data_IF_820800651898
#
_entry.id   IF_820800651898
#
_cell.length_a   1.000
_cell.length_b   1.000
_cell.length_c   1.000
_cell.angle_alpha   90.00
_cell.angle_beta   90.00
_cell.angle_gamma   90.00
#
_symmetry.space_group_name_H-M   'P 1'
#
loop_
_entity.id
_entity.type
_entity.pdbx_description
1 polymer ?
#
# COMPACT_ATOMS: atom_id res chain seq x y z
N UNK A 1 -0.40 2.12 15.96
CA UNK A 1 -0.54 3.46 15.47
C UNK A 1 0.76 3.67 14.98
N UNK A 2 0.65 4.50 13.95
CA UNK A 2 1.91 4.82 12.90
C UNK A 2 2.04 6.11 13.52
N UNK A 3 3.49 7.10 14.30
CA UNK A 3 4.01 8.09 15.07
C UNK A 3 3.92 8.99 13.63
N UNK A 4 3.18 10.59 13.50
CA UNK A 4 3.92 11.27 12.82
C UNK A 4 4.60 11.57 12.07
N UNK A 5 5.82 11.58 12.85
CA UNK A 5 7.20 11.58 12.24
C UNK A 5 7.42 10.50 11.51
N UNK A 6 7.13 9.27 11.30
CA UNK A 6 7.20 8.34 10.25
C UNK A 6 6.41 8.79 8.80
N UNK A 7 5.81 9.12 9.07
CA UNK A 7 5.53 9.57 7.77
C UNK A 7 5.92 11.25 7.40
N UNK A 8 5.83 11.78 7.93
CA UNK A 8 7.46 12.70 7.35
C UNK A 8 8.29 12.29 6.68
N UNK A 9 8.87 11.46 7.38
CA UNK A 9 10.53 10.52 6.55
C UNK A 9 9.62 9.48 4.84
N UNK A 10 8.64 9.21 5.81
CA UNK A 10 7.65 8.63 4.02
C UNK A 10 8.00 9.65 2.89
N UNK A 11 7.40 10.67 2.88
CA UNK A 11 7.25 11.74 2.26
C UNK A 11 8.27 12.03 2.05
N UNK A 12 9.62 12.67 2.67
CA UNK A 12 11.04 12.65 2.46
C UNK A 12 11.62 11.64 1.67
N UNK A 13 11.11 10.16 1.52
CA UNK A 13 11.99 9.26 0.68
C UNK A 13 11.72 8.84 -0.66
N UNK A 14 10.05 9.37 -0.65
CA UNK A 14 9.51 9.63 -1.94
C UNK A 14 9.56 11.07 -2.66
N UNK A 15 11.03 11.72 -2.75
CA UNK A 15 11.53 13.00 -3.21
C UNK A 15 10.56 14.21 -2.85
N UNK A 16 10.07 14.51 -1.55
CA UNK A 16 9.48 16.00 -0.57
C UNK A 16 10.53 16.32 0.05
N UNK A 17 10.74 17.68 0.08
CA UNK A 17 11.65 18.13 1.01
C UNK A 17 10.69 18.61 2.63
N UNK A 18 11.37 18.46 3.71
CA UNK A 18 11.04 17.95 5.07
C UNK A 18 9.86 19.23 5.15
N UNK A 19 10.20 20.41 4.78
CA UNK A 19 8.84 21.48 4.97
C UNK A 19 7.64 21.30 4.25
N UNK A 20 7.56 20.56 3.27
CA UNK A 20 6.07 19.96 2.43
C UNK A 20 5.89 18.62 3.45
N UNK A 21 6.36 17.91 3.59
CA UNK A 21 6.25 16.84 4.45
C UNK A 21 5.20 17.04 5.54
N UNK A 22 5.86 18.31 6.27
CA UNK A 22 5.47 18.84 7.52
C UNK A 22 4.20 19.41 7.36
N UNK A 23 3.93 20.40 6.35
CA UNK A 23 2.80 20.94 6.07
C UNK A 23 1.08 19.83 5.97
N UNK A 24 1.85 18.68 4.67
CA UNK A 24 1.15 17.55 4.72
C UNK A 24 0.67 17.29 5.88
N UNK A 25 1.17 16.83 6.66
CA UNK A 25 1.16 16.27 7.98
C UNK A 25 -0.09 17.13 9.19
N UNK A 26 1.08 18.10 9.08
CA UNK A 26 0.34 19.24 10.40
C UNK A 26 -0.95 19.78 10.03
N UNK A 27 -0.83 20.30 8.51
CA UNK A 27 -2.06 21.02 8.24
C UNK A 27 -3.31 20.64 7.13
N UNK A 28 -2.46 19.24 6.61
CA UNK A 28 -3.75 19.02 5.81
C UNK A 28 -4.31 17.72 6.23
N UNK A 29 -4.09 17.39 7.64
CA UNK A 29 -4.31 16.15 8.67
C UNK A 29 -3.80 14.73 8.37
N UNK A 30 -2.94 14.80 7.03
CA UNK A 30 -2.90 13.29 6.75
C UNK A 30 -1.67 12.59 7.52
N UNK A 31 -1.96 12.53 8.94
CA UNK A 31 -0.92 12.28 10.05
C UNK A 31 -1.03 10.80 10.49
N UNK A 32 -2.08 10.28 9.79
CA UNK A 32 -2.51 8.54 10.03
C UNK A 32 -1.86 7.88 8.28
N UNK A 33 -1.95 6.39 8.87
CA UNK A 33 -1.96 5.39 7.99
C UNK A 33 -3.33 4.82 7.15
N UNK A 34 -4.06 5.14 7.76
CA UNK A 34 -5.83 5.38 7.94
C UNK A 34 -6.14 6.51 7.01
N UNK A 35 -5.52 7.69 7.13
CA UNK A 35 -5.71 8.65 6.38
C UNK A 35 -5.40 8.47 4.75
N UNK A 36 -3.93 7.95 5.16
CA UNK A 36 -3.43 7.97 4.00
C UNK A 36 -4.24 6.77 2.75
N UNK A 37 -4.00 5.84 3.39
CA UNK A 37 -5.13 4.48 2.48
C UNK A 37 -6.33 5.03 2.19
N UNK A 38 -6.72 6.13 2.64
CA UNK A 38 -8.29 6.78 1.71
C UNK A 38 -7.92 7.55 0.83
N UNK A 39 -6.71 7.86 0.67
CA UNK A 39 -6.53 9.26 -0.08
C UNK A 39 -6.67 8.97 -1.36
N UNK A 40 -7.81 9.47 -2.40
CA UNK A 40 -7.79 8.81 -3.77
C UNK A 40 -6.85 10.33 -4.65
N UNK A 41 -6.66 9.89 -6.20
CA UNK A 41 -5.67 10.31 -6.58
C UNK A 41 -6.28 11.67 -6.65
N UNK A 42 -7.64 11.87 -6.97
CA UNK A 42 -8.13 13.06 -7.07
C UNK A 42 -7.79 14.13 -5.80
N UNK A 43 -7.83 13.45 -4.87
CA UNK A 43 -7.68 14.45 -3.24
C UNK A 43 -6.49 14.69 -3.19
N UNK A 44 -5.25 13.83 -3.74
CA UNK A 44 -4.06 14.12 -4.42
C UNK A 44 -3.36 15.09 -5.11
N UNK A 45 -4.01 15.08 -6.14
CA UNK A 45 -3.79 16.14 -7.06
C UNK A 45 -4.70 17.69 -6.61
N UNK A 46 -5.35 17.60 -5.95
CA UNK A 46 -5.93 18.70 -5.31
C UNK A 46 -4.97 19.41 -4.67
N UNK A 47 -4.73 18.19 -3.59
CA UNK A 47 -3.42 19.18 -2.46
C UNK A 47 -2.21 19.08 -2.90
N UNK A 48 -2.00 18.67 -4.13
CA UNK A 48 -0.46 19.17 -4.82
C UNK A 48 -0.61 20.23 -5.47
N UNK A 49 -2.34 20.99 -5.99
CA UNK A 49 -1.99 22.34 -6.25
C UNK A 49 -2.29 23.34 -5.13
N UNK A 50 -2.65 22.75 -4.26
CA UNK A 50 -3.09 23.69 -3.11
C UNK A 50 -1.62 23.87 -2.32
N UNK A 51 -0.81 22.96 -2.56
CA UNK A 51 0.60 23.56 -1.84
C UNK A 51 1.62 24.06 -2.83
N UNK A 52 1.73 23.93 -4.32
CA UNK A 52 2.47 24.67 -5.47
C UNK A 52 1.58 26.26 -5.39
N UNK A 53 0.64 26.30 -4.73
CA UNK A 53 -0.44 27.87 -5.06
C UNK A 53 -1.08 28.02 -3.78
N UNK A 54 -0.28 27.81 -2.72
CA UNK A 54 -1.40 28.17 -1.44
C UNK A 54 -2.24 29.56 -1.33
N UNK A 55 -3.37 29.35 -1.41
CA UNK A 55 -4.60 30.54 -1.12
C UNK A 55 -3.76 31.55 -0.52
N UNK A 56 -3.81 33.19 -1.02
CA UNK A 56 -3.32 33.96 0.20
C UNK A 56 -1.77 34.47 0.51
N UNK A 57 -1.65 34.40 -0.94
CA UNK A 57 -0.21 35.29 -1.27
C UNK A 57 1.44 34.17 -0.45
N UNK A 58 0.71 32.75 0.00
CA UNK A 58 2.13 32.32 0.57
C UNK A 58 3.39 32.06 -0.63
N UNK A 59 4.58 31.89 -0.06
CA UNK A 59 5.56 31.06 -1.40
C UNK A 59 4.88 29.84 -1.49
N UNK A 60 4.59 29.47 -2.56
CA UNK A 60 3.95 27.90 -3.25
C UNK A 60 5.74 27.01 -3.31
N UNK A 61 4.93 25.43 -3.06
CA UNK A 61 6.39 24.37 -3.20
C UNK A 61 7.00 24.58 -4.73
N UNK A 62 7.64 24.19 -5.30
CA UNK A 62 8.57 23.29 -6.35
C UNK A 62 7.96 21.77 -6.05
N UNK A 63 7.20 21.33 -6.53
CA UNK A 63 6.75 19.86 -6.24
C UNK A 63 6.81 19.02 -7.62
N UNK A 64 7.77 18.70 -8.27
CA UNK A 64 7.64 17.95 -9.74
C UNK A 64 6.37 16.94 -9.96
N UNK A 65 5.89 16.52 -10.41
CA UNK A 65 4.61 15.90 -11.43
C UNK A 65 5.23 14.56 -10.55
N UNK A 66 5.87 13.96 -11.18
CA UNK A 66 6.36 13.09 -10.49
C UNK A 66 5.81 12.21 -8.99
N UNK A 67 6.43 13.17 -8.28
CA UNK A 67 5.97 12.77 -6.80
C UNK A 67 4.58 13.38 -6.96
N UNK A 68 3.63 13.86 -7.35
CA UNK A 68 1.98 13.42 -7.03
C UNK A 68 1.89 11.81 -7.42
N UNK A 69 2.35 11.31 -8.33
CA UNK A 69 2.16 10.05 -8.81
C UNK A 69 2.76 8.95 -7.84
N UNK A 70 3.86 9.30 -7.13
CA UNK A 70 4.20 8.63 -5.92
C UNK A 70 3.78 8.56 -4.68
N UNK A 71 3.03 9.97 -4.28
CA UNK A 71 2.26 9.85 -3.31
C UNK A 71 0.96 8.73 -3.59
N UNK A 72 0.35 8.75 -4.71
CA UNK A 72 -1.01 8.24 -5.11
C UNK A 72 -0.18 6.41 -5.34
N UNK A 73 0.62 6.17 -5.48
CA UNK A 73 1.16 4.94 -5.69
C UNK A 73 1.73 4.09 -3.94
N UNK A 74 2.14 5.17 -3.28
CA UNK A 74 2.23 4.93 -1.56
C UNK A 74 0.77 4.63 -1.11
N UNK A 75 -0.43 5.64 -1.32
CA UNK A 75 -1.27 5.33 -1.06
C UNK A 75 -1.67 3.61 -1.06
N UNK A 76 -1.84 3.34 -2.54
CA UNK A 76 -2.07 2.36 -3.12
C UNK A 76 -1.61 0.93 -2.65
N UNK A 77 0.07 0.91 -2.17
CA UNK A 77 0.63 0.00 -1.96
C UNK A 77 0.69 0.09 -0.05
N UNK A 78 0.40 0.98 0.77
CA UNK A 78 0.02 0.98 2.15
C UNK A 78 -1.50 0.43 2.45
N UNK A 79 -2.58 0.19 1.27
CA UNK A 79 -3.90 -0.50 0.77
C UNK A 79 -3.76 -1.65 0.76
N UNK A 80 -2.55 -2.20 -0.26
CA UNK A 80 -2.23 -3.14 -0.78
C UNK A 80 -1.66 -4.15 0.62
N UNK A 81 -0.75 -3.38 1.23
CA UNK A 81 -0.43 -4.34 2.04
C UNK A 81 -1.50 -4.29 3.34
N UNK A 82 -1.58 -3.43 3.93
CA UNK A 82 -3.18 -3.26 4.82
C UNK A 82 -4.02 -4.84 5.02
N UNK A 83 -4.16 -5.06 3.78
CA UNK A 83 -5.20 -5.95 3.28
C UNK A 83 -4.61 -7.25 3.13
N UNK A 84 -2.82 -7.72 2.73
CA UNK A 84 -1.98 -8.57 2.28
C UNK A 84 -0.89 -9.17 3.42
N UNK A 85 -0.99 -8.03 4.72
CA UNK A 85 -0.11 -8.17 5.21
C UNK A 85 -0.86 -7.44 6.77
N UNK A 86 -0.10 -8.17 7.88
CA UNK A 86 -0.54 -7.55 9.11
C UNK A 86 0.18 -6.59 9.74
N UNK A 87 1.43 -6.15 8.75
CA UNK A 87 2.35 -5.11 8.88
C UNK A 87 2.83 -4.09 7.92
N UNK A 88 1.96 -3.13 7.56
CA UNK A 88 2.18 -2.03 6.93
C UNK A 88 3.92 -1.80 6.30
N UNK A 89 4.79 -2.01 7.35
CA UNK A 89 5.81 -2.14 7.26
C UNK A 89 6.12 -0.20 6.53
N UNK A 90 6.17 0.56 6.89
CA UNK A 90 5.76 2.00 6.31
C UNK A 90 7.49 2.15 6.28
N UNK A 91 8.39 1.69 7.07
CA UNK A 91 9.69 2.57 7.15
C UNK A 91 10.44 2.24 6.26
N UNK A 92 9.97 0.71 5.21
CA UNK A 92 10.76 0.52 4.24
C UNK A 92 10.27 1.24 2.71
N UNK A 93 9.23 1.92 3.14
CA UNK A 93 9.06 2.77 1.60
C UNK A 93 9.53 3.73 1.35
N UNK A 94 9.99 3.35 0.03
CA UNK A 94 10.89 4.44 -0.83
C UNK A 94 10.87 4.09 -2.03
N UNK A 95 11.31 5.40 -3.04
CA UNK A 95 11.11 5.09 -4.86
C UNK A 95 11.43 3.38 -5.18
N UNK A 96 12.55 3.12 -5.11
CA UNK A 96 12.75 1.51 -5.26
C UNK A 96 11.64 0.55 -5.14
N UNK A 97 11.06 0.96 -3.99
CA UNK A 97 9.62 -0.03 -3.73
C UNK A 97 8.65 0.08 -4.46
N UNK A 98 8.50 1.49 -4.63
CA UNK A 98 7.56 1.76 -5.61
C UNK A 98 7.28 1.50 -7.17
N UNK A 99 8.29 1.85 -7.35
CA UNK A 99 9.21 1.17 -8.54
C UNK A 99 8.79 -0.46 -8.86
N UNK A 100 9.71 -1.52 -8.10
CA UNK A 100 9.99 -2.47 -8.19
C UNK A 100 8.96 -3.27 -7.59
N UNK A 101 8.15 -3.30 -6.35
CA UNK A 101 7.01 -4.23 -6.11
C UNK A 101 5.82 -3.81 -6.85
N UNK A 102 5.93 -2.28 -6.69
CA UNK A 102 4.28 -2.01 -7.28
C UNK A 102 3.81 -2.53 -8.57
N UNK A 103 4.93 -2.49 -9.64
CA UNK A 103 4.98 -2.90 -10.81
C UNK A 103 4.39 -4.47 -11.11
N UNK A 104 5.10 -5.03 -10.20
CA UNK A 104 5.35 -7.11 -10.76
C UNK A 104 3.44 -6.80 -9.77
N UNK A 105 2.40 -6.15 -8.67
CA UNK A 105 1.44 -6.25 -8.67
C UNK A 105 0.54 -5.51 -9.87
N UNK A 106 1.10 -5.08 -10.10
CA UNK A 106 0.38 -4.36 -11.54
C UNK A 106 -0.20 -5.43 -12.58
N UNK A 107 1.39 -5.54 -12.97
CA UNK A 107 1.67 -7.36 -14.10
C UNK A 107 0.59 -8.14 -13.81
N UNK A 108 0.71 -8.46 -12.42
CA UNK A 108 -0.25 -10.11 -11.99
C UNK A 108 -1.67 -9.61 -11.77
N UNK A 109 -2.02 -7.93 -11.74
CA UNK A 109 -3.41 -7.49 -11.62
C UNK A 109 -4.45 -7.45 -13.46
N UNK A 110 -3.05 -7.23 -14.23
CA UNK A 110 -3.81 -7.23 -15.63
C UNK A 110 -3.43 -8.36 -16.18
N UNK A 111 -2.46 -9.52 -15.96
CA UNK A 111 -2.41 -10.93 -16.31
C UNK A 111 -4.06 -11.76 -15.80
N UNK A 112 -4.85 -11.29 -14.63
CA UNK A 112 -5.57 -11.96 -13.88
C UNK A 112 -6.84 -11.96 -15.05
N UNK A 113 -7.37 -13.34 -15.07
CA UNK A 113 -8.54 -13.99 -15.85
C UNK A 113 -8.97 -14.81 -14.86
N UNK A 114 -10.52 -14.55 -14.52
CA UNK A 114 -11.63 -15.32 -14.06
C UNK A 114 -11.57 -16.95 -13.89
N UNK A 115 -10.87 -17.45 -13.00
CA UNK A 115 -10.82 -18.87 -12.98
C UNK A 115 -12.26 -19.62 -13.06
N UNK A 116 -12.42 -20.28 -13.27
CA UNK A 116 -13.45 -21.24 -13.44
C UNK A 116 -14.17 -22.12 -12.61
N UNK A 117 -12.81 -22.61 -11.64
CA UNK A 117 -13.11 -23.68 -10.45
C UNK A 117 -12.23 -23.95 -9.47
N UNK A 118 -12.50 -23.91 -8.64
CA UNK A 118 -11.49 -24.38 -7.47
C UNK A 118 -11.42 -25.51 -7.11
N UNK A 119 -10.40 -26.51 -7.66
CA UNK A 119 -10.44 -27.98 -7.66
C UNK A 119 -8.70 -27.97 -6.67
N UNK A 120 -9.26 -27.68 -5.31
CA UNK A 120 -8.19 -28.29 -4.01
C UNK A 120 -8.54 -29.65 -3.74
N UNK A 121 -7.39 -30.29 -4.13
CA UNK A 121 -7.40 -31.70 -3.09
C UNK A 121 -6.23 -32.30 -1.80
N UNK A 122 -7.44 -31.81 -0.61
CA UNK A 122 -7.17 -31.55 0.72
C UNK A 122 -6.55 -32.53 1.13
N UNK A 123 -5.32 -33.18 1.61
CA UNK A 123 -4.42 -33.91 1.88
C UNK A 123 -3.97 -33.92 3.16
N UNK A 124 -4.60 -34.83 4.29
CA UNK A 124 -4.57 -34.78 5.60
C UNK A 124 -2.97 -35.33 6.19
N UNK A 125 -2.19 -36.06 5.17
CA UNK A 125 -0.63 -36.23 5.18
C UNK A 125 0.28 -34.91 4.82
N UNK A 126 0.13 -33.96 4.27
CA UNK A 126 0.91 -33.28 3.98
C UNK A 126 -0.39 -31.82 3.93
N UNK A 127 -0.63 -31.32 4.97
CA UNK A 127 -0.95 -29.95 5.54
C UNK A 127 -0.24 -29.02 5.10
N UNK A 128 1.44 -28.73 5.24
CA UNK A 128 1.88 -27.60 4.62
C UNK A 128 1.96 -27.40 3.11
N UNK A 129 1.79 -28.67 2.50
CA UNK A 129 1.35 -28.67 0.87
C UNK A 129 -0.25 -28.54 0.56
N UNK A 130 -0.69 -28.43 1.13
CA UNK A 130 -2.01 -28.12 0.66
C UNK A 130 -2.40 -27.09 1.35
N UNK A 131 -1.68 -26.37 2.42
CA UNK A 131 -2.16 -24.95 2.61
C UNK A 131 -1.47 -23.91 1.44
N UNK A 132 -0.06 -24.29 1.27
CA UNK A 132 0.77 -23.81 0.08
C UNK A 132 -0.55 -24.24 -1.43
N UNK A 133 -1.03 -24.52 -1.34
CA UNK A 133 -2.02 -25.07 -2.43
C UNK A 133 -3.52 -24.12 -2.44
N UNK A 134 -4.04 -24.21 -1.27
CA UNK A 134 -4.62 -23.35 -1.27
C UNK A 134 -4.23 -21.83 -1.19
N UNK A 135 -3.12 -21.06 -1.09
CA UNK A 135 -2.38 -20.02 -0.87
C UNK A 135 -2.58 -19.52 -2.19
N UNK A 136 -1.89 -20.19 -3.58
CA UNK A 136 -1.74 -20.60 -4.78
C UNK A 136 -3.43 -20.48 -5.58
N UNK A 137 -3.70 -21.04 -4.76
CA UNK A 137 -5.56 -21.20 -5.33
C UNK A 137 -6.25 -19.89 -5.19
N UNK A 138 -6.35 -19.50 -3.84
CA UNK A 138 -7.10 -18.50 -3.80
C UNK A 138 -6.21 -16.97 -3.81
N UNK A 139 -4.93 -16.98 -4.99
CA UNK A 139 -4.09 -15.89 -5.85
C UNK A 139 -4.57 -15.83 -6.87
N UNK A 140 -5.76 -16.89 -7.35
CA UNK A 140 -6.52 -17.15 -8.62
C UNK A 140 -7.59 -16.33 -8.69
N UNK A 141 -8.24 -15.94 -7.28
CA UNK A 141 -9.66 -15.48 -6.79
C UNK A 141 -9.61 -13.62 -7.27
N UNK A 142 -9.96 -13.11 -7.16
CA UNK A 142 -10.41 -11.49 -6.47
C UNK A 142 -11.40 -11.44 -5.89
N UNK A 143 -11.19 -10.90 -4.68
CA UNK A 143 -11.76 -10.43 -3.65
C UNK A 143 -12.93 -8.92 -4.57
N UNK A 144 -14.05 -8.72 -4.06
CA UNK A 144 -14.66 -7.69 -4.92
C UNK A 144 -13.71 -5.84 -4.44
N UNK A 145 -12.46 -5.92 -4.05
CA UNK A 145 -12.17 -4.93 -4.95
C UNK A 145 -11.08 -5.30 -5.72
N UNK A 146 -10.92 -6.77 -6.37
CA UNK A 146 -10.20 -6.71 -7.39
C UNK A 146 -8.45 -7.12 -6.95
N UNK A 147 -8.60 -7.46 -5.69
CA UNK A 147 -7.07 -8.26 -5.19
C UNK A 147 -7.15 -9.36 -4.97
N UNK A 148 -6.17 -10.46 -5.27
CA UNK A 148 -6.22 -11.85 -5.02
C UNK A 148 -6.70 -11.94 -3.71
N UNK A 149 -7.63 -13.43 -3.23
CA UNK A 149 -8.24 -13.31 -2.56
C UNK A 149 -7.09 -14.31 -1.11
N UNK A 150 -5.86 -14.01 -1.87
CA UNK A 150 -5.01 -14.71 -1.28
C UNK A 150 -4.06 -14.28 0.40
N UNK A 151 -4.76 -12.89 0.12
CA UNK A 151 -4.36 -12.05 1.26
C UNK A 151 -5.44 -12.55 2.00
N UNK A 152 -6.75 -12.95 2.36
CA UNK A 152 -6.77 -13.75 3.61
C UNK A 152 -6.47 -15.02 3.98
N UNK A 153 -5.16 -15.60 3.35
CA UNK A 153 -4.29 -16.28 4.15
C UNK A 153 -3.59 -15.60 5.01
N UNK A 154 -3.22 -15.48 6.24
CA UNK A 154 -2.25 -14.95 7.00
C UNK A 154 -1.64 -16.30 7.76
N UNK A 155 -0.18 -16.36 7.13
CA UNK A 155 0.45 -17.50 7.64
C UNK A 155 1.06 -17.10 9.19
N UNK A 156 0.29 -17.32 10.07
CA UNK A 156 0.84 -17.43 11.24
C UNK A 156 2.06 -17.52 11.58
N UNK A 157 3.18 -16.75 11.67
CA UNK A 157 4.44 -17.14 11.80
C UNK A 157 4.60 -16.34 13.44
N UNK A 158 4.13 -18.06 14.36
CA UNK A 158 3.88 -17.22 15.85
C UNK A 158 2.76 -18.25 16.64
N UNK A 159 2.68 -19.59 16.19
CA UNK A 159 2.08 -20.19 17.21
C UNK A 159 3.12 -20.42 18.47
N UNK A 160 3.13 -19.54 19.53
CA UNK A 160 3.96 -19.94 20.95
C UNK A 160 3.93 -21.27 21.25
N UNK A 161 4.73 -21.96 21.20
CA UNK A 161 4.64 -23.71 21.89
C UNK A 161 3.56 -23.91 22.86
N UNK A 162 2.52 -24.02 22.65
CA UNK A 162 1.70 -24.50 23.88
C UNK A 162 2.65 -24.93 25.52
N UNK A 163 2.21 -24.46 26.77
CA UNK A 163 3.16 -24.47 28.07
C UNK A 163 3.42 -25.84 28.08
#
# INVERSE_FOLDING_TARGET
MTKPAILRQLFVRIGLTQAVADTIVDNHNINSTATLTKIKPDTVSKLVKTLRHPGGGGNGHAIPFQVQQDITDVAWLLKHRDRTSCDPAIPTIGLPVLTDELEIYRDHEAQWTEPSSLDIEITRKDWNKTFRTIEESLTNFKGVHGCPLSYTICVATAIPADP
#
